data_IF_432562887291
#
_entry.id   IF_432562887291
#
_cell.length_a   1.000
_cell.length_b   1.000
_cell.length_c   1.000
_cell.angle_alpha   90.00
_cell.angle_beta   90.00
_cell.angle_gamma   90.00
#
_symmetry.space_group_name_H-M   'P 1'
#
loop_
_entity.id
_entity.type
_entity.pdbx_description
1 polymer ?
#
# COMPACT_ATOMS: atom_id res chain seq x y z
N UNK A 1 -54.22 62.27 -34.87
CA UNK A 1 -53.84 62.06 -36.05
C UNK A 1 -52.40 63.15 -36.28
N UNK A 2 -51.24 62.44 -36.75
CA UNK A 2 -49.99 62.71 -37.14
C UNK A 2 -48.85 62.89 -35.75
N UNK A 3 -47.97 61.90 -35.90
CA UNK A 3 -46.67 61.95 -36.61
C UNK A 3 -45.81 62.89 -36.39
N UNK A 4 -44.56 62.50 -35.95
CA UNK A 4 -43.53 63.72 -35.63
C UNK A 4 -41.82 63.07 -35.39
N UNK A 5 -41.60 62.27 -35.69
CA UNK A 5 -40.34 62.16 -35.80
C UNK A 5 -39.01 63.35 -36.12
N UNK A 6 -37.73 63.17 -35.25
CA UNK A 6 -36.99 64.26 -35.19
C UNK A 6 -36.14 63.48 -34.92
N UNK A 7 -35.12 63.45 -36.36
CA UNK A 7 -33.21 63.11 -36.87
C UNK A 7 -32.83 64.42 -36.86
N UNK A 8 -32.16 64.55 -35.99
CA UNK A 8 -30.21 64.66 -36.67
C UNK A 8 -29.96 65.78 -35.02
N UNK A 9 -28.51 66.05 -34.85
CA UNK A 9 -27.23 64.97 -36.03
C UNK A 9 -26.16 65.28 -34.58
N UNK A 10 -24.94 64.48 -35.00
CA UNK A 10 -23.98 65.31 -35.16
C UNK A 10 -22.73 64.26 -35.66
N UNK A 11 -21.21 64.89 -36.52
CA UNK A 11 -20.56 64.03 -37.04
C UNK A 11 -19.39 63.86 -36.20
N UNK A 12 -18.91 62.97 -36.11
CA UNK A 12 -17.52 62.75 -35.55
C UNK A 12 -16.09 63.49 -35.52
N UNK A 13 -15.44 63.26 -34.39
CA UNK A 13 -14.46 62.59 -34.87
C UNK A 13 -13.71 61.17 -33.81
N UNK A 14 -13.33 60.32 -34.56
CA UNK A 14 -12.61 59.22 -33.80
C UNK A 14 -11.37 59.47 -33.00
N UNK A 15 -11.57 59.26 -31.75
CA UNK A 15 -10.21 59.73 -30.75
C UNK A 15 -9.65 58.08 -30.91
N UNK A 16 -8.43 57.82 -31.19
CA UNK A 16 -7.49 56.72 -31.06
C UNK A 16 -7.10 56.73 -29.65
N UNK A 17 -8.00 55.63 -29.22
CA UNK A 17 -7.27 54.88 -27.82
C UNK A 17 -6.34 53.97 -28.08
N UNK A 18 -5.15 54.33 -28.04
CA UNK A 18 -3.87 53.55 -27.91
C UNK A 18 -3.79 52.00 -27.82
N UNK A 19 -3.57 50.90 -28.40
CA UNK A 19 -3.77 49.84 -27.99
C UNK A 19 -2.80 49.35 -26.20
N UNK A 20 -3.04 49.22 -25.44
CA UNK A 20 -2.18 48.52 -24.25
C UNK A 20 -1.44 47.33 -24.65
N UNK A 21 0.09 47.37 -24.73
CA UNK A 21 0.37 45.96 -25.20
C UNK A 21 -0.48 45.06 -24.37
N UNK A 22 -0.71 43.67 -24.46
CA UNK A 22 -1.16 42.47 -24.30
C UNK A 22 -0.45 42.39 -23.12
N UNK A 23 -0.15 42.80 -22.10
CA UNK A 23 0.43 42.21 -20.79
C UNK A 23 0.08 40.41 -20.86
N UNK A 24 0.90 39.86 -21.01
CA UNK A 24 0.80 38.31 -21.01
C UNK A 24 0.00 37.42 -19.35
N UNK A 25 -1.07 37.22 -19.87
CA UNK A 25 -2.46 36.52 -19.37
C UNK A 25 -1.13 36.08 -17.86
N UNK A 26 -1.20 36.57 -16.61
CA UNK A 26 -0.49 35.88 -15.38
C UNK A 26 -1.45 34.53 -15.10
N UNK A 27 -0.94 33.41 -15.64
CA UNK A 27 -1.76 32.09 -15.09
C UNK A 27 -2.30 32.46 -13.74
N UNK A 28 -3.80 32.09 -13.11
CA UNK A 28 -3.70 31.65 -12.05
C UNK A 28 -2.87 30.55 -11.15
N UNK A 29 -1.92 31.05 -10.43
CA UNK A 29 -1.04 30.38 -9.89
C UNK A 29 -1.72 28.72 -9.70
N UNK A 30 -0.91 27.55 -10.23
CA UNK A 30 -1.02 26.52 -9.90
C UNK A 30 -0.70 26.22 -8.28
N UNK A 31 -1.40 25.55 -7.54
CA UNK A 31 -0.40 25.48 -5.84
C UNK A 31 0.76 24.86 -5.99
N UNK A 32 1.96 25.67 -5.09
CA UNK A 32 2.65 25.31 -4.99
C UNK A 32 3.55 23.62 -5.27
N UNK A 33 4.08 23.53 -6.43
CA UNK A 33 4.29 21.71 -6.48
C UNK A 33 5.34 21.51 -5.72
N UNK A 34 5.79 20.98 -4.71
CA UNK A 34 6.84 20.40 -3.83
C UNK A 34 7.35 20.02 -4.77
N UNK A 35 8.79 20.99 -5.13
CA UNK A 35 10.03 20.05 -5.86
C UNK A 35 10.46 19.08 -5.25
N UNK A 36 10.31 17.88 -5.68
CA UNK A 36 10.92 16.65 -5.51
C UNK A 36 10.08 15.32 -5.61
N UNK A 37 9.29 15.24 -6.13
CA UNK A 37 8.04 14.34 -6.63
C UNK A 37 7.82 14.55 -8.45
N UNK A 38 8.49 13.62 -9.29
CA UNK A 38 7.88 13.99 -10.78
C UNK A 38 7.48 12.45 -11.49
N UNK A 39 7.00 11.66 -9.94
CA UNK A 39 6.29 10.42 -11.01
C UNK A 39 4.90 10.71 -10.57
N UNK A 40 4.10 9.58 -10.77
CA UNK A 40 2.84 9.45 -9.85
C UNK A 40 2.81 9.00 -9.04
N UNK A 41 1.87 9.48 -8.12
CA UNK A 41 1.72 9.05 -6.48
C UNK A 41 0.93 7.99 -6.45
N UNK A 42 0.97 6.75 -5.54
CA UNK A 42 0.07 5.76 -5.25
C UNK A 42 -0.42 5.87 -3.78
N UNK A 43 -0.67 5.98 -3.63
CA UNK A 43 -1.73 5.47 -2.52
C UNK A 43 -2.00 3.82 -1.92
N UNK A 44 -1.41 3.71 -0.96
CA UNK A 44 -0.58 2.60 -0.09
C UNK A 44 -1.99 2.58 1.03
N UNK A 45 -2.31 1.34 1.28
CA UNK A 45 -3.35 1.00 2.11
C UNK A 45 -2.64 -0.49 2.96
N UNK A 46 -2.29 -0.07 3.96
CA UNK A 46 -1.75 -1.62 5.12
C UNK A 46 -2.66 -2.01 5.61
N UNK A 47 -2.40 -3.35 6.08
CA UNK A 47 -3.63 -3.89 6.56
C UNK A 47 -3.14 -5.30 7.16
N UNK A 48 -2.85 -5.33 8.51
CA UNK A 48 -2.63 -6.15 9.16
C UNK A 48 -3.72 -6.60 10.52
N UNK A 49 -3.18 -8.35 10.76
CA UNK A 49 -4.13 -9.01 11.46
C UNK A 49 -3.01 -9.97 12.50
N UNK A 50 -3.56 -9.81 13.55
CA UNK A 50 -3.08 -10.49 14.87
C UNK A 50 -3.46 -11.68 15.29
N UNK A 51 -3.93 -12.66 15.07
CA UNK A 51 -4.84 -13.80 15.84
C UNK A 51 -4.21 -14.56 16.85
N UNK A 52 -4.69 -13.99 18.09
CA UNK A 52 -3.73 -14.94 18.67
C UNK A 52 -3.60 -14.38 20.19
N UNK A 53 -3.20 -14.83 21.28
CA UNK A 53 -2.65 -14.18 22.70
C UNK A 53 -1.49 -12.99 22.27
N UNK A 54 -1.21 -11.78 21.73
CA UNK A 54 -0.24 -11.02 21.91
C UNK A 54 -0.29 -10.19 22.73
N UNK A 55 0.84 -9.57 23.31
CA UNK A 55 1.43 -8.31 23.75
C UNK A 55 2.28 -7.28 22.50
N UNK A 56 1.79 -5.63 23.30
CA UNK A 56 2.63 -5.34 22.67
C UNK A 56 3.12 -5.81 20.85
N UNK A 57 1.53 -5.66 20.26
CA UNK A 57 2.15 -5.43 19.06
C UNK A 57 2.70 -4.15 18.88
N UNK A 58 3.16 -4.51 17.37
CA UNK A 58 4.28 -3.30 16.57
C UNK A 58 3.84 -3.57 15.34
N UNK A 59 3.49 -2.82 14.42
CA UNK A 59 3.13 -2.14 13.05
C UNK A 59 3.91 -1.24 12.80
N UNK A 60 5.02 -1.20 12.09
CA UNK A 60 5.78 -0.41 11.07
C UNK A 60 5.59 -0.49 9.57
N UNK A 61 5.56 0.69 8.97
CA UNK A 61 4.93 0.58 7.91
C UNK A 61 5.59 1.87 6.96
N UNK A 62 5.88 1.94 5.54
CA UNK A 62 6.51 3.30 4.90
C UNK A 62 4.99 4.39 5.08
N UNK A 63 5.35 5.67 5.19
CA UNK A 63 4.24 6.44 5.03
C UNK A 63 4.16 7.35 3.79
N UNK A 64 5.94 7.44 3.54
CA UNK A 64 5.90 8.18 1.74
C UNK A 64 7.82 7.18 1.93
N UNK A 65 8.26 7.90 1.03
CA UNK A 65 9.24 6.70 0.14
C UNK A 65 10.75 6.70 1.23
N UNK A 66 10.50 7.72 2.28
CA UNK A 66 11.44 8.03 2.49
C UNK A 66 11.34 7.73 4.39
N UNK A 67 10.26 8.26 4.68
CA UNK A 67 9.61 7.95 6.07
C UNK A 67 8.66 6.54 6.67
N UNK A 68 8.80 6.17 7.49
CA UNK A 68 8.31 4.80 8.35
C UNK A 68 7.30 5.11 9.56
N UNK A 69 6.52 5.00 9.88
CA UNK A 69 5.10 5.32 10.92
C UNK A 69 5.15 4.03 11.54
N UNK A 70 5.18 3.79 13.04
CA UNK A 70 4.64 2.70 13.78
C UNK A 70 4.00 2.94 14.67
N UNK A 71 2.75 2.15 14.68
CA UNK A 71 1.82 2.12 15.46
C UNK A 71 1.71 0.93 16.76
N UNK A 72 1.52 0.42 17.68
CA UNK A 72 0.99 -0.04 18.54
C UNK A 72 -0.58 -0.19 18.98
N UNK A 73 -0.99 -1.38 18.43
CA UNK A 73 -2.30 -1.85 17.78
C UNK A 73 -2.84 -2.30 19.52
N UNK A 74 -3.62 -1.96 20.20
CA UNK A 74 -4.63 -3.42 21.11
C UNK A 74 -5.30 -4.56 19.95
N UNK A 75 -4.53 -5.50 19.87
CA UNK A 75 -4.99 -6.60 19.13
C UNK A 75 -5.94 -7.37 19.82
N UNK A 76 -7.49 -6.89 20.03
CA UNK A 76 -8.63 -8.16 20.28
C UNK A 76 -8.61 -8.88 19.05
N UNK A 77 -8.45 -10.41 19.45
CA UNK A 77 -9.34 -11.06 18.48
C UNK A 77 -9.98 -10.96 16.90
N UNK A 78 -9.73 -11.10 16.05
CA UNK A 78 -10.53 -10.37 14.67
C UNK A 78 -10.66 -9.34 14.79
N UNK A 79 -9.22 -8.19 14.99
CA UNK A 79 -9.60 -6.80 14.22
C UNK A 79 -8.38 -6.51 13.61
N UNK A 80 -8.27 -5.98 12.40
CA UNK A 80 -7.72 -5.44 11.77
C UNK A 80 -6.78 -4.31 12.09
N UNK A 81 -5.93 -4.17 12.02
CA UNK A 81 -5.18 -2.40 11.58
C UNK A 81 -5.52 -2.46 10.49
N UNK A 82 -5.85 -1.15 10.17
CA UNK A 82 -5.08 -0.39 8.66
C UNK A 82 -5.21 0.66 8.74
N UNK A 83 -3.86 1.15 7.97
CA UNK A 83 -3.02 2.28 7.59
C UNK A 83 -2.94 2.95 6.35
N UNK A 84 -2.79 4.11 6.16
CA UNK A 84 -2.66 4.68 4.87
C UNK A 84 -1.14 5.59 4.69
N UNK A 85 -0.69 5.12 3.50
CA UNK A 85 0.36 5.89 3.50
C UNK A 85 0.40 6.18 1.34
N UNK A 86 1.73 7.39 1.28
CA UNK A 86 1.70 7.58 -0.14
C UNK A 86 2.93 7.50 -0.78
N UNK A 87 3.16 6.81 -1.70
CA UNK A 87 4.57 6.87 -2.35
C UNK A 87 4.82 7.05 -3.82
N UNK A 88 6.20 7.06 -4.28
CA UNK A 88 6.24 7.57 -5.71
C UNK A 88 6.15 6.49 -6.61
N UNK A 89 6.66 4.76 -5.99
CA UNK A 89 7.10 3.70 -6.29
C UNK A 89 6.07 2.80 -5.72
N UNK A 90 5.26 2.02 -6.04
CA UNK A 90 4.86 0.81 -5.16
C UNK A 90 5.64 0.01 -4.87
N UNK A 91 6.94 -0.43 -5.44
CA UNK A 91 7.79 -1.30 -4.90
C UNK A 91 8.22 -0.41 -3.57
N UNK A 92 7.86 0.25 -3.42
CA UNK A 92 8.54 0.76 -2.05
C UNK A 92 7.64 0.82 -0.68
N UNK A 93 6.69 0.53 -1.07
CA UNK A 93 5.38 -0.08 -0.24
C UNK A 93 6.20 -1.16 0.37
N UNK A 94 5.82 -1.31 1.58
CA UNK A 94 6.66 -2.07 2.97
C UNK A 94 5.86 -1.74 4.45
N UNK A 95 5.70 -3.06 5.23
CA UNK A 95 5.29 -3.46 6.01
C UNK A 95 6.10 -4.35 7.17
N UNK A 96 6.18 -4.20 8.09
CA UNK A 96 6.48 -5.45 9.40
C UNK A 96 5.70 -4.88 10.54
N UNK A 97 5.12 -6.59 11.10
CA UNK A 97 4.31 -6.79 11.88
C UNK A 97 4.73 -7.45 12.53
N UNK A 98 5.18 -7.44 14.08
CA UNK A 98 6.01 -8.19 15.37
C UNK A 98 4.87 -8.11 16.35
N UNK A 99 4.74 -8.98 17.43
CA UNK A 99 4.72 -9.57 18.50
C UNK A 99 5.86 -9.31 18.92
N UNK A 100 5.88 -9.50 20.58
CA UNK A 100 6.53 -9.72 21.56
C UNK A 100 6.91 -11.18 21.88
N UNK A 101 7.99 -11.84 22.21
CA UNK A 101 8.16 -13.26 22.48
C UNK A 101 7.69 -12.94 24.16
N UNK A 102 7.43 -14.00 24.47
CA UNK A 102 6.57 -15.52 24.02
C UNK A 102 5.45 -15.72 23.89
N UNK A 103 4.66 -14.40 23.06
CA UNK A 103 3.32 -14.64 22.57
C UNK A 103 3.30 -15.09 21.31
N UNK A 104 2.24 -15.75 21.41
CA UNK A 104 1.87 -16.73 20.18
C UNK A 104 0.48 -16.12 19.38
N UNK A 105 0.91 -15.93 17.78
CA UNK A 105 -0.48 -15.53 17.05
C UNK A 105 -0.17 -16.36 15.48
N UNK A 106 -0.90 -16.08 14.40
CA UNK A 106 -1.05 -15.63 13.17
C UNK A 106 -1.06 -14.24 13.06
N UNK A 107 0.27 -14.06 12.30
CA UNK A 107 0.35 -12.94 12.02
C UNK A 107 0.10 -13.03 10.64
N UNK A 108 -1.11 -11.99 9.92
CA UNK A 108 -1.38 -11.75 8.50
C UNK A 108 -0.85 -10.55 8.45
N UNK A 109 -0.76 -10.01 6.96
CA UNK A 109 -0.25 -8.90 6.72
C UNK A 109 -1.20 -8.74 5.22
N UNK A 110 -1.17 -7.78 4.66
CA UNK A 110 -1.67 -7.38 2.96
C UNK A 110 -1.48 -5.81 3.13
N UNK A 111 -0.61 -5.20 1.87
CA UNK A 111 -0.53 -4.61 1.24
C UNK A 111 -1.31 -4.00 0.03
N UNK A 112 -1.87 -3.06 -0.17
CA UNK A 112 -2.78 -2.71 -1.39
C UNK A 112 -2.00 -1.42 -1.74
N UNK A 113 -1.76 -1.49 -3.28
CA UNK A 113 -1.41 -0.31 -3.61
C UNK A 113 -2.43 0.61 -5.22
N UNK A 114 -3.47 1.49 -4.66
CA UNK A 114 -4.64 2.04 -5.11
C UNK A 114 -5.35 0.64 -5.67
N UNK A 115 -5.47 0.28 -4.52
CA UNK A 115 -7.04 -0.51 -4.00
C UNK A 115 -6.25 -2.25 -4.95
N UNK A 116 -5.36 -2.26 -5.13
CA UNK A 116 -4.65 -3.76 -5.42
C UNK A 116 -3.76 -4.28 -4.72
N UNK A 117 -3.70 -5.86 -4.37
CA UNK A 117 -2.95 -6.26 -3.43
C UNK A 117 -1.34 -6.37 -4.04
N UNK A 118 -0.28 -6.15 -3.76
CA UNK A 118 0.42 -6.45 -4.27
C UNK A 118 1.85 -7.00 -3.17
N UNK A 119 1.31 -7.47 -1.76
CA UNK A 119 2.50 -7.93 -1.21
C UNK A 119 1.08 -8.83 -0.46
N UNK A 120 1.04 -9.69 0.22
CA UNK A 120 0.46 -10.53 1.33
C UNK A 120 1.79 -11.12 1.89
N UNK A 121 1.08 -11.86 3.38
CA UNK A 121 2.33 -12.90 3.90
C UNK A 121 1.44 -13.40 5.17
N UNK A 122 1.57 -14.72 5.16
CA UNK A 122 0.60 -15.06 7.06
C UNK A 122 2.31 -16.23 7.64
N UNK A 123 2.36 -15.54 8.37
CA UNK A 123 2.75 -16.57 9.99
C UNK A 123 2.62 -16.93 10.94
N UNK A 124 2.59 -17.98 11.30
CA UNK A 124 2.31 -18.95 12.77
C UNK A 124 3.63 -18.47 13.53
N UNK A 125 3.29 -18.00 14.56
CA UNK A 125 4.92 -18.25 15.71
C UNK A 125 3.49 -18.74 16.66
N UNK A 126 4.88 -19.72 17.01
CA UNK A 126 4.35 -20.89 18.52
C UNK A 126 5.06 -20.35 19.51
N UNK A 127 4.24 -20.55 20.27
CA UNK A 127 4.55 -20.48 21.66
C UNK A 127 6.04 -21.26 21.99
N UNK A 128 6.67 -20.43 22.63
CA UNK A 128 8.60 -21.25 23.22
C UNK A 128 9.40 -20.50 24.40
N UNK A 129 9.54 -21.01 24.62
CA UNK A 129 10.19 -20.90 26.37
C UNK A 129 11.64 -19.84 26.02
N UNK A 130 12.36 -20.40 24.36
CA UNK A 130 13.41 -19.48 24.33
C UNK A 130 12.66 -19.36 23.02
N UNK A 131 13.64 -18.31 22.21
CA UNK A 131 13.45 -17.73 20.17
C UNK A 131 14.22 -19.37 19.88
N UNK A 132 13.67 -19.83 18.84
CA UNK A 132 14.64 -20.99 17.88
C UNK A 132 15.87 -20.04 17.50
N UNK A 133 16.83 -20.90 17.51
CA UNK A 133 18.08 -20.99 17.29
C UNK A 133 18.60 -19.02 17.59
N UNK A 134 17.99 -18.83 18.99
CA UNK A 134 18.19 -17.08 18.97
C UNK A 134 18.14 -16.20 17.79
N UNK A 135 17.44 -16.46 17.14
CA UNK A 135 16.73 -16.27 16.32
C UNK A 135 16.08 -14.33 16.63
N UNK A 136 16.54 -12.95 16.41
CA UNK A 136 16.12 -12.00 17.20
C UNK A 136 14.94 -11.32 15.80
N UNK A 137 14.63 -12.07 14.43
CA UNK A 137 13.78 -11.88 14.03
C UNK A 137 11.98 -12.98 14.23
N UNK A 138 12.68 -13.66 15.16
CA UNK A 138 11.42 -14.29 15.67
C UNK A 138 10.01 -13.51 16.27
N UNK A 139 8.86 -13.98 15.57
CA UNK A 139 7.87 -13.25 15.76
C UNK A 139 7.58 -11.49 15.05
N UNK A 140 8.75 -11.68 14.07
CA UNK A 140 8.56 -10.60 12.65
C UNK A 140 7.60 -11.36 11.95
N UNK A 141 6.92 -10.78 11.16
CA UNK A 141 6.80 -10.96 9.71
C UNK A 141 7.08 -9.52 8.36
N UNK A 142 7.60 -9.73 7.69
CA UNK A 142 7.70 -8.39 6.86
C UNK A 142 7.03 -8.64 5.66
N UNK A 143 6.86 -7.99 5.12
CA UNK A 143 5.64 -7.55 3.78
C UNK A 143 5.62 -6.86 2.61
N UNK A 144 5.92 -6.86 1.81
CA UNK A 144 6.67 -6.00 0.71
C UNK A 144 8.14 -5.44 0.64
N UNK A 145 8.38 -4.38 0.40
CA UNK A 145 9.81 -3.65 0.57
C UNK A 145 10.25 -4.12 1.97
N UNK A 146 11.73 -3.78 2.13
CA UNK A 146 12.17 -3.96 3.46
C UNK A 146 11.98 -2.27 4.17
N UNK A 147 11.87 -1.88 5.15
CA UNK A 147 11.66 -0.55 5.72
C UNK A 147 13.04 -0.28 6.81
N UNK A 148 14.42 -0.87 6.51
CA UNK A 148 15.13 -0.64 6.84
C UNK A 148 16.39 0.07 5.61
N UNK A 149 15.73 -0.41 4.58
CA UNK A 149 17.32 0.66 3.53
C UNK A 149 15.73 1.06 2.47
N UNK A 150 14.79 1.68 2.56
CA UNK A 150 14.08 2.14 1.41
C UNK A 150 14.25 2.21 -0.09
N UNK A 151 14.79 0.79 -0.17
CA UNK A 151 15.19 -0.35 -1.43
C UNK A 151 14.41 -1.85 -1.23
N UNK A 152 13.43 -2.09 -1.61
CA UNK A 152 12.45 -3.29 -1.39
C UNK A 152 13.07 -4.49 -1.35
N UNK A 153 13.72 -5.11 -0.13
CA UNK A 153 14.15 -6.67 -0.22
C UNK A 153 12.84 -7.45 0.60
N UNK A 154 12.07 -7.76 -0.67
CA UNK A 154 11.64 -8.55 -0.76
C UNK A 154 12.18 -10.54 -0.26
N UNK A 155 12.12 -10.55 0.75
CA UNK A 155 12.48 -11.42 1.39
C UNK A 155 10.81 -12.40 1.14
N UNK A 156 10.42 -12.48 0.45
CA UNK A 156 9.28 -13.55 0.14
C UNK A 156 8.16 -12.60 -1.18
N UNK A 157 8.85 -12.78 -2.41
CA UNK A 157 7.70 -12.40 -3.67
C UNK A 157 8.28 -14.07 -4.78
N UNK A 158 8.23 -14.81 -4.42
CA UNK A 158 7.51 -15.83 -5.45
C UNK A 158 6.22 -15.70 -5.24
N UNK A 159 5.79 -15.74 -6.61
CA UNK A 159 4.52 -16.05 -7.58
C UNK A 159 3.08 -17.03 -6.60
N UNK A 160 2.69 -16.87 -6.05
CA UNK A 160 1.70 -17.54 -5.73
C UNK A 160 1.99 -18.72 -6.73
N UNK A 161 2.42 -19.90 -6.80
CA UNK A 161 1.94 -20.91 -8.18
C UNK A 161 0.53 -21.08 -7.48
N UNK A 162 -0.41 -21.80 -9.25
CA UNK A 162 -1.36 -22.17 -8.80
C UNK A 162 -1.26 -23.57 -8.45
N UNK A 163 -2.10 -23.78 -7.16
CA UNK A 163 -1.82 -25.28 -6.30
C UNK A 163 -2.52 -26.10 -7.71
N UNK A 164 -1.77 -27.14 -8.10
CA UNK A 164 -1.51 -27.94 -9.20
C UNK A 164 -2.42 -28.89 -8.67
N UNK A 165 -3.11 -29.92 -9.38
CA UNK A 165 -4.12 -30.52 -8.97
C UNK A 165 -3.12 -31.97 -7.62
N UNK A 166 -3.96 -32.13 -6.76
CA UNK A 166 -2.58 -33.27 -6.29
C UNK A 166 -3.07 -34.92 -7.20
N UNK A 167 -2.28 -34.96 -7.71
CA UNK A 167 -2.82 -36.65 -8.61
C UNK A 167 -3.28 -37.50 -7.50
N UNK A 168 -3.96 -38.38 -7.98
CA UNK A 168 -4.87 -39.16 -7.33
C UNK A 168 -3.68 -40.21 -6.65
N UNK A 169 -3.21 -40.85 -5.10
CA UNK A 169 -2.45 -41.28 -5.00
C UNK A 169 -2.62 -42.54 -5.12
N UNK A 170 -1.81 -43.54 -6.13
CA UNK A 170 -1.34 -44.58 -6.55
C UNK A 170 -2.03 -45.76 -5.53
N UNK A 171 -2.91 -46.82 -6.01
CA UNK A 171 -3.36 -47.60 -4.99
C UNK A 171 -2.62 -48.87 -4.57
N UNK A 172 -2.50 -48.98 -3.15
CA UNK A 172 -1.58 -49.99 -2.44
C UNK A 172 -1.16 -51.58 -3.30
N UNK A 173 0.08 -51.73 -3.37
CA UNK A 173 0.31 -53.14 -4.03
C UNK A 173 -0.69 -54.30 -4.14
N UNK A 174 -0.87 -55.17 -4.79
CA UNK A 174 -1.81 -56.30 -4.18
C UNK A 174 -0.93 -57.15 -3.07
N UNK A 175 -2.05 -57.67 -2.45
CA UNK A 175 -1.20 -58.61 -1.14
C UNK A 175 -0.61 -59.61 -1.70
N UNK A 176 0.76 -60.22 -0.75
CA UNK A 176 1.18 -61.62 -1.94
C UNK A 176 0.53 -62.87 -1.91
N UNK A 177 0.93 -63.26 -3.35
CA UNK A 177 0.00 -64.60 -3.37
C UNK A 177 0.39 -65.84 -2.56
N UNK A 178 -0.52 -65.87 -2.04
CA UNK A 178 -1.00 -67.06 -0.86
C UNK A 178 -0.86 -68.41 -2.15
N UNK A 179 0.51 -68.77 -2.17
CA UNK A 179 0.66 -70.12 -2.46
C UNK A 179 -0.49 -71.86 -1.77
N UNK A 180 -1.09 -71.60 -2.36
CA UNK A 180 -2.16 -72.78 -1.74
C UNK A 180 -1.26 -74.43 -2.09
N UNK A 181 -0.87 -75.33 -1.30
CA UNK A 181 -0.61 -76.23 -1.71
C UNK A 181 -1.28 -77.41 -2.15
#
# INVERSE_FOLDING_TARGET
>A
MLAGLLIGAQIAPATALADPPVEPAVDPAAPPQVEGQTGPLHNVTYRARIDGVSRNATIAYKIDDSNVNTADPTMLPGRTFEATGVVTDPQLAGMTVRIDWPYSANLHCEILVDDQVIAQADTFVAPRLTRPKNDPGYGSLLCGANLADGTGNVINTGPVEPVEPVAPAEPPPPPPAQNAA
#
